data_IF_023618203128
#
_entry.id   IF_023618203128
#
_cell.length_a   1.000
_cell.length_b   1.000
_cell.length_c   1.000
_cell.angle_alpha   90.00
_cell.angle_beta   90.00
_cell.angle_gamma   90.00
#
_symmetry.space_group_name_H-M   'P 1'
#
loop_
_entity.id
_entity.type
_entity.pdbx_description
1 polymer ?
#
# COMPACT_ATOMS: atom_id res chain seq x y z
N UNK A 1 9.01 0.12 8.65
CA UNK A 1 7.44 -0.04 8.12
C UNK A 1 7.24 0.66 6.85
N UNK A 2 6.74 0.10 5.75
CA UNK A 2 6.07 0.28 4.15
C UNK A 2 4.71 0.86 3.81
N UNK A 3 4.71 1.87 2.95
CA UNK A 3 3.41 2.62 2.70
C UNK A 3 3.31 2.13 1.08
N UNK A 4 2.56 1.46 1.11
CA UNK A 4 2.09 1.21 -0.86
C UNK A 4 1.34 1.74 -1.36
N UNK A 5 1.50 2.49 -2.02
CA UNK A 5 0.36 3.21 -3.24
C UNK A 5 -0.31 2.64 -4.15
N UNK A 6 -1.17 2.64 -4.12
CA UNK A 6 -2.34 1.75 -5.20
C UNK A 6 -2.28 2.22 -6.25
N UNK A 7 -3.21 1.93 -7.32
CA UNK A 7 -2.33 2.31 -9.05
C UNK A 7 -3.51 3.29 -9.25
N UNK A 8 -4.37 3.76 -7.93
CA UNK A 8 -5.60 4.50 -8.32
C UNK A 8 -5.15 6.54 -8.07
N UNK A 9 -3.83 6.13 -7.15
CA UNK A 9 -3.26 7.14 -6.30
C UNK A 9 -2.12 7.56 -7.52
N UNK A 10 -1.83 6.93 -8.57
CA UNK A 10 -0.70 7.23 -9.09
C UNK A 10 0.59 7.46 -9.25
N UNK A 11 1.45 7.79 -9.64
CA UNK A 11 2.97 7.51 -9.48
C UNK A 11 3.77 9.09 -8.93
N UNK A 12 2.90 10.11 -9.03
CA UNK A 12 3.50 11.46 -8.69
C UNK A 12 3.87 11.67 -7.19
N UNK A 13 2.71 11.29 -6.39
CA UNK A 13 2.80 11.76 -4.86
C UNK A 13 3.90 10.72 -4.35
N UNK A 14 4.06 9.04 -4.65
CA UNK A 14 5.07 8.15 -4.07
C UNK A 14 6.32 8.67 -4.48
N UNK A 15 6.31 9.45 -6.21
CA UNK A 15 7.73 9.73 -5.95
C UNK A 15 8.35 10.19 -5.69
N UNK A 16 7.67 11.48 -5.27
CA UNK A 16 7.91 12.68 -4.53
C UNK A 16 8.33 12.15 -2.85
N UNK A 17 7.35 11.59 -2.50
CA UNK A 17 7.99 11.40 -0.79
C UNK A 17 8.90 10.13 -0.98
N UNK A 18 9.47 9.48 -1.72
CA UNK A 18 10.59 8.80 -2.22
C UNK A 18 11.81 9.70 -2.33
N UNK A 19 11.61 10.79 -2.64
CA UNK A 19 12.82 11.83 -2.40
C UNK A 19 13.16 12.18 -0.90
N UNK A 20 12.36 12.25 -0.13
CA UNK A 20 12.40 12.55 1.02
C UNK A 20 12.50 11.48 2.05
N UNK A 21 13.70 11.95 2.97
CA UNK A 21 13.92 10.84 3.95
C UNK A 21 12.90 11.51 4.64
N UNK A 22 12.04 10.68 4.70
CA UNK A 22 10.64 10.57 5.91
C UNK A 22 11.34 10.52 7.23
N UNK A 23 11.27 11.38 8.23
CA UNK A 23 12.03 11.47 9.43
C UNK A 23 11.04 10.59 10.53
N UNK A 24 11.74 9.16 10.89
CA UNK A 24 11.57 8.63 12.01
C UNK A 24 11.29 9.08 13.13
N UNK A 25 10.33 9.33 14.18
CA UNK A 25 10.39 9.70 15.72
C UNK A 25 11.25 8.50 16.66
N UNK A 26 12.81 8.44 16.53
CA UNK A 26 13.37 7.76 17.49
C UNK A 26 14.11 6.96 16.77
N UNK A 27 14.18 5.74 17.47
CA UNK A 27 15.14 4.27 17.45
C UNK A 27 14.67 4.18 16.08
N UNK A 28 13.47 3.93 15.55
CA UNK A 28 12.43 3.21 14.47
C UNK A 28 13.55 3.63 13.13
N UNK A 29 13.20 2.54 12.07
CA UNK A 29 13.02 2.26 11.19
C UNK A 29 13.05 3.26 9.73
N UNK A 30 13.39 3.80 9.12
CA UNK A 30 13.23 4.65 8.50
C UNK A 30 11.35 4.32 7.33
N UNK A 31 11.07 4.95 7.52
CA UNK A 31 9.42 4.90 6.19
C UNK A 31 9.81 4.45 5.02
N UNK A 32 9.68 3.75 4.25
CA UNK A 32 10.23 3.59 2.92
C UNK A 32 8.82 3.47 2.10
N UNK A 33 8.42 4.25 0.89
CA UNK A 33 7.65 4.31 -0.09
C UNK A 33 8.05 3.40 -1.22
N UNK A 34 6.46 2.58 -1.50
CA UNK A 34 6.34 1.55 -2.52
C UNK A 34 5.20 1.64 -3.29
N UNK A 35 5.18 1.77 -4.80
CA UNK A 35 3.45 1.68 -5.04
C UNK A 35 3.67 0.70 -5.92
N UNK A 36 2.63 0.41 -6.79
CA UNK A 36 2.00 -0.42 -7.39
C UNK A 36 2.83 -0.82 -8.82
N UNK A 37 2.70 0.72 -9.50
CA UNK A 37 3.45 0.70 -10.93
C UNK A 37 5.26 -0.20 -10.68
N UNK A 38 5.79 0.03 -9.73
CA UNK A 38 6.94 -0.23 -9.04
C UNK A 38 7.32 -2.23 -9.74
N UNK A 39 6.38 -2.47 -9.14
CA UNK A 39 6.09 -3.99 -8.36
C UNK A 39 5.23 -4.86 -9.36
N UNK A 40 4.41 -4.31 -9.94
CA UNK A 40 3.29 -4.84 -10.69
C UNK A 40 2.80 -4.50 -11.95
N UNK A 41 2.24 -5.59 -12.91
CA UNK A 41 2.24 -4.38 -14.20
C UNK A 41 0.70 -4.08 -13.75
N UNK A 42 0.16 -2.99 -14.94
CA UNK A 42 -1.10 -1.96 -14.71
C UNK A 42 -2.05 -2.97 -14.67
N UNK A 43 -2.24 -3.97 -15.41
CA UNK A 43 -3.20 -5.29 -15.66
C UNK A 43 -3.42 -6.45 -14.62
N UNK A 44 -2.73 -6.01 -13.64
CA UNK A 44 -2.31 -6.99 -12.84
C UNK A 44 -3.76 -6.95 -11.61
N UNK A 45 -4.36 -8.10 -11.18
CA UNK A 45 -5.60 -8.32 -10.70
C UNK A 45 -5.64 -7.86 -9.15
N UNK A 46 -6.63 -7.47 -8.29
CA UNK A 46 -6.27 -7.15 -7.28
C UNK A 46 -5.91 -8.10 -6.33
N UNK A 47 -6.90 -8.64 -6.13
CA UNK A 47 -6.63 -10.12 -5.55
C UNK A 47 -5.01 -10.55 -5.67
N UNK A 48 -4.26 -10.45 -6.78
CA UNK A 48 -3.10 -10.86 -7.16
C UNK A 48 -1.89 -10.25 -6.09
N UNK A 49 -2.19 -8.74 -6.12
CA UNK A 49 -0.83 -8.09 -5.73
C UNK A 49 -1.37 -7.58 -4.44
N UNK A 50 -3.06 -7.78 -3.62
CA UNK A 50 -3.16 -7.52 -2.81
C UNK A 50 -2.34 -8.69 -1.82
N UNK A 51 -2.52 -9.96 -2.30
CA UNK A 51 -2.13 -11.11 -0.93
C UNK A 51 -0.60 -11.05 -0.84
N UNK A 52 0.11 -10.30 -2.04
CA UNK A 52 1.46 -9.96 -1.77
C UNK A 52 1.83 -9.11 -1.16
N UNK A 53 1.31 -8.01 -0.80
CA UNK A 53 1.51 -6.26 -0.07
C UNK A 53 1.04 -7.06 1.27
N UNK A 54 -0.27 -7.73 1.40
CA UNK A 54 -0.67 -8.36 3.01
C UNK A 54 0.25 -9.41 3.75
N UNK A 55 0.88 -10.61 2.60
CA UNK A 55 2.02 -10.88 3.05
C UNK A 55 3.16 -10.42 3.68
N UNK A 56 3.78 -9.21 3.07
CA UNK A 56 4.78 -8.41 4.00
C UNK A 56 4.20 -7.06 5.25
N UNK A 57 2.90 -7.41 5.22
CA UNK A 57 2.09 -6.20 6.12
C UNK A 57 2.60 -4.94 5.59
N UNK A 58 2.46 -4.55 4.31
CA UNK A 58 2.40 -3.20 3.76
C UNK A 58 1.16 -2.39 4.14
N UNK A 59 1.42 -1.14 4.33
CA UNK A 59 -0.15 -0.64 4.63
C UNK A 59 -0.12 0.28 3.49
N UNK A 60 -1.43 0.00 2.89
CA UNK A 60 -1.97 -0.28 1.04
C UNK A 60 -2.87 1.45 1.32
N UNK A 61 -2.05 2.67 0.41
CA UNK A 61 -2.81 3.89 0.77
C UNK A 61 -3.50 4.14 -1.39
N UNK A 62 -4.65 4.21 -1.23
CA UNK A 62 -5.67 4.09 -2.23
C UNK A 62 -6.61 5.17 -2.15
N UNK A 63 -6.83 5.36 -3.34
CA UNK A 63 -8.92 6.70 -3.56
C UNK A 63 -9.67 5.70 -3.70
N UNK A 64 -9.61 4.88 -3.68
CA UNK A 64 -10.97 4.34 -3.64
C UNK A 64 -11.72 3.98 -2.34
N UNK A 65 -12.82 4.51 -2.12
CA UNK A 65 -13.80 4.13 -0.22
C UNK A 65 -14.16 3.03 -0.64
N UNK A 66 -14.62 2.37 -1.57
CA UNK A 66 -14.90 0.95 -1.49
C UNK A 66 -14.41 0.06 -1.35
N UNK A 67 -13.00 0.10 -1.08
CA UNK A 67 -11.91 -1.26 -0.82
C UNK A 67 -12.49 -1.39 0.56
N UNK A 68 -13.28 -1.03 1.41
CA UNK A 68 -13.86 -1.51 2.53
C UNK A 68 -15.37 -1.57 2.76
N UNK A 69 -15.71 -1.83 1.72
CA UNK A 69 -17.04 -2.60 1.25
C UNK A 69 -17.58 -3.80 0.41
N UNK A 70 -16.37 -4.41 0.19
CA UNK A 70 -16.55 -5.86 -0.34
C UNK A 70 -16.36 -6.70 0.81
N UNK A 71 -17.04 -7.68 1.07
CA UNK A 71 -16.61 -8.97 2.51
C UNK A 71 -15.29 -9.31 2.20
N UNK A 72 -14.68 -9.34 1.24
CA UNK A 72 -14.02 -10.20 0.76
C UNK A 72 -12.16 -10.03 1.11
N UNK A 73 -12.30 -8.18 0.79
CA UNK A 73 -11.44 -7.49 0.70
C UNK A 73 -11.33 -6.96 2.48
N UNK A 74 -12.51 -6.83 3.44
CA UNK A 74 -12.19 -6.86 5.14
C UNK A 74 -12.09 -8.07 5.35
N UNK A 75 -12.25 -9.44 5.15
CA UNK A 75 -11.78 -10.28 5.36
C UNK A 75 -10.17 -10.13 5.03
N UNK A 76 -9.33 -9.91 3.79
CA UNK A 76 -8.06 -9.67 3.63
C UNK A 76 -7.56 -8.83 4.61
N UNK A 77 -7.97 -7.29 4.68
CA UNK A 77 -7.73 -6.26 5.68
C UNK A 77 -7.86 -6.94 6.95
N UNK A 78 -8.17 -7.61 7.92
CA UNK A 78 -8.59 -8.23 9.17
C UNK A 78 -6.90 -9.17 9.30
N UNK A 79 -7.43 -10.52 8.36
CA UNK A 79 -6.21 -11.43 8.13
C UNK A 79 -5.19 -11.23 8.02
N UNK A 80 -4.51 -9.91 7.19
CA UNK A 80 -3.37 -9.77 7.12
C UNK A 80 -2.82 -8.26 7.49
N UNK A 81 -3.64 -7.65 8.66
CA UNK A 81 -3.42 -6.56 9.30
C UNK A 81 -3.30 -5.18 8.91
N UNK A 82 -3.85 -5.18 7.44
CA UNK A 82 -3.81 -3.89 6.11
C UNK A 82 -3.98 -2.64 6.96
N UNK A 83 -3.65 -1.41 7.32
CA UNK A 83 -4.10 -0.17 7.44
C UNK A 83 -4.29 0.20 6.08
N UNK A 84 -5.86 0.72 5.80
CA UNK A 84 -6.31 1.79 4.39
C UNK A 84 -7.01 2.57 4.78
N UNK A 85 -6.60 3.33 3.95
CA UNK A 85 -7.11 5.44 4.08
C UNK A 85 -7.33 5.85 3.07
#
# INVERSE_FOLDING_TARGET
>A
MIFFFDRNVGTTIPKVLGQFRLPSTGSEPPVRIEYHQKHFRANTHDDEWLAIVGDYEWIVLGQDSKFHQRPNELAAIKEHNVGCF
#
